data_IF_846282967739
#
_entry.id   IF_846282967739
#
_cell.length_a   1.000
_cell.length_b   1.000
_cell.length_c   1.000
_cell.angle_alpha   90.00
_cell.angle_beta   90.00
_cell.angle_gamma   90.00
#
_symmetry.space_group_name_H-M   'P 1'
#
loop_
_entity.id
_entity.type
_entity.pdbx_description
1 polymer ?
#
# COMPACT_ATOMS: atom_id res chain seq x y z
N UNK A 1 -22.36 -25.43 2.84
CA UNK A 1 -22.39 -24.56 3.64
C UNK A 1 -22.22 -23.19 2.85
N UNK A 2 -23.23 -22.41 3.40
CA UNK A 2 -22.63 -20.80 2.91
C UNK A 2 -21.28 -20.49 2.78
N UNK A 3 -20.73 -20.09 1.58
CA UNK A 3 -19.32 -19.58 1.74
C UNK A 3 -19.14 -18.46 2.37
N UNK A 4 -17.98 -18.04 3.24
CA UNK A 4 -18.41 -17.54 4.67
C UNK A 4 -17.33 -16.57 4.04
N UNK A 5 -17.59 -14.51 4.04
CA UNK A 5 -16.33 -13.75 3.56
C UNK A 5 -15.52 -13.50 3.99
N UNK A 6 -14.34 -13.86 3.41
CA UNK A 6 -13.25 -13.81 3.98
C UNK A 6 -12.38 -12.12 4.37
N UNK A 7 -11.92 -12.56 5.54
CA UNK A 7 -11.49 -10.82 5.64
C UNK A 7 -10.13 -10.29 5.47
N UNK A 8 -9.89 -9.50 4.93
CA UNK A 8 -8.62 -8.75 4.70
C UNK A 8 -8.15 -7.59 5.17
N UNK A 9 -6.62 -7.38 5.81
CA UNK A 9 -5.89 -6.56 6.09
C UNK A 9 -5.84 -5.45 4.94
N UNK A 10 -5.20 -4.26 5.51
CA UNK A 10 -4.50 -3.45 4.60
C UNK A 10 -3.85 -2.34 5.04
N UNK A 11 -2.70 -2.51 5.01
CA UNK A 11 -1.64 -1.66 5.93
C UNK A 11 -0.90 -0.53 4.79
N UNK A 12 -1.14 1.12 5.52
CA UNK A 12 0.14 1.49 4.72
C UNK A 12 0.71 2.53 5.79
N UNK A 13 1.79 2.63 6.27
CA UNK A 13 2.50 2.79 7.00
C UNK A 13 3.80 3.95 6.78
N UNK A 14 3.17 5.04 7.20
CA UNK A 14 4.01 6.41 6.85
C UNK A 14 5.44 6.62 8.43
N UNK A 15 6.05 7.64 8.04
CA UNK A 15 7.07 7.77 9.07
C UNK A 15 6.77 7.62 10.90
N UNK A 16 5.68 8.35 11.04
CA UNK A 16 5.04 8.23 12.64
C UNK A 16 3.59 7.67 12.29
N UNK A 17 3.38 6.99 11.31
CA UNK A 17 2.07 6.53 11.59
C UNK A 17 1.00 5.38 10.63
N UNK A 18 0.93 4.43 11.41
CA UNK A 18 -0.05 3.29 10.48
C UNK A 18 -1.38 3.85 10.00
N UNK A 19 -2.21 3.74 8.87
CA UNK A 19 -3.43 3.44 8.23
C UNK A 19 -3.53 1.84 8.16
N UNK A 20 -4.83 1.63 8.72
CA UNK A 20 -5.59 0.17 8.14
C UNK A 20 -6.65 0.50 7.66
N UNK A 21 -7.50 -0.79 6.98
CA UNK A 21 -8.82 -1.33 6.36
C UNK A 21 -8.90 -2.82 6.84
N UNK A 22 -10.00 -2.76 6.99
CA UNK A 22 -10.19 -4.19 7.22
C UNK A 22 -12.05 -4.82 6.27
N UNK A 23 -11.78 -5.04 5.36
CA UNK A 23 -12.13 -5.20 4.16
C UNK A 23 -12.93 -6.86 4.34
N UNK A 24 -14.19 -6.97 3.92
CA UNK A 24 -14.94 -8.28 3.59
C UNK A 24 -15.12 -8.64 2.06
N UNK A 25 -14.92 -9.85 1.67
CA UNK A 25 -15.05 -10.51 0.42
C UNK A 25 -14.74 -11.82 -0.15
N UNK A 26 -15.28 -11.96 -0.89
CA UNK A 26 -15.07 -13.66 -1.84
C UNK A 26 -13.94 -13.49 -2.47
N UNK A 27 -13.70 -14.63 -3.07
CA UNK A 27 -12.62 -15.43 -3.86
C UNK A 27 -13.38 -15.52 -5.06
N UNK A 28 -12.69 -14.15 -6.42
CA UNK A 28 -13.46 -14.15 -7.74
C UNK A 28 -14.59 -12.64 -7.71
N UNK A 29 -14.80 -12.19 -6.50
CA UNK A 29 -15.59 -10.98 -6.61
C UNK A 29 -14.41 -9.68 -6.81
N UNK A 30 -14.89 -9.10 -7.44
CA UNK A 30 -13.79 -7.92 -8.01
C UNK A 30 -13.75 -6.77 -7.31
N UNK A 31 -14.47 -6.42 -5.75
CA UNK A 31 -14.42 -5.64 -5.11
C UNK A 31 -14.88 -5.79 -3.59
N UNK A 32 -13.90 -6.14 -2.70
CA UNK A 32 -13.83 -6.33 -1.28
C UNK A 32 -14.75 -5.22 -0.47
N UNK A 33 -15.53 -5.96 0.11
CA UNK A 33 -16.78 -3.98 1.08
C UNK A 33 -15.51 -4.09 1.92
N UNK A 34 -15.54 -2.37 2.36
CA UNK A 34 -15.37 -1.63 3.58
C UNK A 34 -15.69 -1.97 4.79
N UNK A 35 -15.31 -2.24 6.32
CA UNK A 35 -15.75 -2.71 7.15
C UNK A 35 -15.44 -1.26 8.23
N UNK A 36 -14.25 -1.56 8.12
CA UNK A 36 -13.76 -0.47 9.33
C UNK A 36 -12.34 0.03 8.59
N UNK A 37 -12.02 1.47 9.31
CA UNK A 37 -10.37 2.05 9.41
C UNK A 37 -9.86 2.89 10.80
N UNK A 38 -8.58 1.91 10.58
CA UNK A 38 -7.70 2.59 11.59
C UNK A 38 -7.09 3.41 11.43
N UNK A 39 -6.23 3.90 12.27
CA UNK A 39 -5.10 5.02 12.09
C UNK A 39 -4.72 5.08 13.57
N UNK A 40 -3.56 4.68 13.44
CA UNK A 40 -2.14 5.33 14.54
C UNK A 40 -1.35 5.76 14.34
N UNK A 41 -1.46 6.94 14.56
CA UNK A 41 -0.56 8.32 14.50
C UNK A 41 0.70 8.81 15.60
N UNK A 42 1.38 9.67 15.63
CA UNK A 42 2.22 10.21 16.97
C UNK A 42 2.99 9.19 17.20
N UNK A 43 3.39 8.27 16.37
CA UNK A 43 4.17 7.03 16.98
C UNK A 43 5.47 7.69 17.80
N UNK A 44 5.54 7.40 19.03
CA UNK A 44 6.58 7.98 19.84
C UNK A 44 6.46 9.15 20.39
N UNK A 45 5.86 9.81 19.61
CA UNK A 45 5.76 11.33 20.25
C UNK A 45 4.36 11.66 21.33
N UNK A 46 3.31 11.26 20.53
CA UNK A 46 2.31 11.47 20.90
C UNK A 46 0.76 10.26 20.50
N UNK A 47 0.73 9.18 20.66
CA UNK A 47 0.17 8.24 19.67
C UNK A 47 -1.54 8.36 20.13
N UNK A 48 -1.86 8.23 18.79
CA UNK A 48 -3.36 7.81 19.11
C UNK A 48 -4.28 7.15 17.81
N UNK A 49 -4.84 6.15 18.81
CA UNK A 49 -5.29 5.22 17.74
C UNK A 49 -6.78 5.96 17.75
N UNK A 50 -7.22 5.73 16.86
CA UNK A 50 -8.54 5.40 15.69
C UNK A 50 -9.51 4.63 15.48
N UNK A 51 -10.34 3.88 15.82
CA UNK A 51 -11.03 2.82 14.84
C UNK A 51 -12.33 3.26 14.39
N UNK A 52 -12.81 3.52 13.12
CA UNK A 52 -13.89 3.86 12.22
C UNK A 52 -14.54 3.02 11.71
N UNK A 53 -15.92 2.58 11.56
CA UNK A 53 -16.56 1.83 10.99
C UNK A 53 -16.83 2.61 9.87
N UNK A 54 -17.24 1.54 8.94
CA UNK A 54 -17.65 2.31 7.50
C UNK A 54 -18.85 3.00 7.51
N UNK A 55 -19.80 2.96 7.99
CA UNK A 55 -20.75 3.79 8.15
C UNK A 55 -20.58 4.96 8.84
N UNK A 56 -19.61 5.62 9.76
CA UNK A 56 -18.53 6.41 10.62
C UNK A 56 -18.84 6.27 11.79
N UNK A 57 -18.99 5.41 12.36
CA UNK A 57 -19.20 5.10 14.13
C UNK A 57 -17.95 4.87 14.28
N UNK A 58 -17.25 6.06 15.75
CA UNK A 58 -16.70 5.81 15.77
C UNK A 58 -16.47 4.47 16.92
N UNK A 59 -15.41 3.40 16.70
CA UNK A 59 -15.51 2.50 17.72
C UNK A 59 -14.52 2.37 18.85
N UNK A 60 -13.26 3.43 18.86
CA UNK A 60 -12.36 3.49 19.33
C UNK A 60 -11.58 5.32 19.24
N UNK A 61 -11.10 5.67 19.85
CA UNK A 61 -10.12 6.78 20.04
C UNK A 61 -9.83 7.19 21.17
N UNK A 62 -8.32 6.50 21.58
CA UNK A 62 -7.61 6.01 22.21
C UNK A 62 -6.27 6.69 22.25
N UNK A 63 -5.41 7.65 23.34
CA UNK A 63 -4.79 8.53 22.84
C UNK A 63 -3.60 7.30 24.07
N UNK A 64 -2.31 7.44 23.95
CA UNK A 64 -1.11 6.68 24.58
C UNK A 64 0.18 7.54 25.59
N UNK A 65 0.75 7.11 26.14
CA UNK A 65 1.97 7.99 26.70
C UNK A 65 2.79 7.33 25.33
N UNK A 66 3.66 8.27 25.08
CA UNK A 66 5.15 7.61 23.85
C UNK A 66 5.88 6.21 24.10
N UNK A 67 6.02 5.73 25.39
CA UNK A 67 6.43 5.04 25.97
C UNK A 67 5.53 4.16 25.47
N UNK A 68 4.43 3.87 25.23
CA UNK A 68 3.80 2.82 25.29
C UNK A 68 3.16 2.47 23.91
N UNK A 69 3.99 3.15 22.92
CA UNK A 69 3.71 3.18 21.16
C UNK A 69 4.65 4.11 20.83
N UNK A 70 6.12 3.56 21.36
CA UNK A 70 7.58 4.05 20.97
C UNK A 70 8.25 3.85 19.19
N UNK A 71 7.53 3.00 18.68
CA UNK A 71 8.00 2.37 17.44
C UNK A 71 7.20 1.76 16.60
N UNK A 72 7.29 1.39 15.14
CA UNK A 72 6.27 0.79 14.24
C UNK A 72 5.75 -0.76 14.77
N UNK A 73 6.98 -1.17 15.65
CA UNK A 73 6.40 -2.38 15.81
C UNK A 73 5.44 -2.63 16.84
N UNK A 74 5.27 -1.50 17.95
CA UNK A 74 4.67 -1.31 18.57
C UNK A 74 3.40 -0.85 18.62
N UNK A 75 3.36 -0.40 17.29
CA UNK A 75 1.91 0.29 17.34
C UNK A 75 1.51 -0.42 15.89
N UNK A 76 1.88 -1.69 15.91
CA UNK A 76 1.29 -2.83 14.80
C UNK A 76 1.27 -3.53 15.76
N UNK A 77 1.67 -3.96 16.73
CA UNK A 77 0.99 -4.77 17.47
C UNK A 77 -0.23 -4.29 18.56
N UNK A 78 -0.11 -3.17 18.75
CA UNK A 78 -2.11 -2.61 19.13
C UNK A 78 -2.48 -2.51 18.45
N UNK A 79 -2.57 -2.17 16.87
CA UNK A 79 -4.18 -2.53 15.65
C UNK A 79 -4.00 -3.85 16.07
N UNK A 80 -3.15 -5.08 15.92
CA UNK A 80 -3.42 -6.22 15.75
C UNK A 80 -4.04 -6.81 16.88
N UNK A 81 -3.79 -6.29 17.96
CA UNK A 81 -4.73 -6.63 19.57
C UNK A 81 -6.10 -6.42 18.89
N UNK A 82 -6.01 -5.07 19.03
CA UNK A 82 -7.60 -4.60 18.39
C UNK A 82 -8.54 -5.44 17.65
N UNK A 83 -7.59 -5.84 16.81
CA UNK A 83 -8.54 -6.62 15.31
C UNK A 83 -8.43 -8.02 15.88
N UNK A 84 -7.55 -8.30 16.92
CA UNK A 84 -8.18 -10.33 17.09
C UNK A 84 -8.99 -10.01 18.34
N UNK A 85 -9.38 -8.78 19.42
CA UNK A 85 -10.21 -8.66 20.34
C UNK A 85 -11.73 -8.39 18.97
N UNK A 86 -11.63 -7.91 17.66
CA UNK A 86 -12.61 -6.99 16.81
C UNK A 86 -13.93 -8.59 16.38
N UNK A 87 -12.42 -9.11 15.86
CA UNK A 87 -12.74 -10.15 15.24
C UNK A 87 -12.37 -12.21 15.86
N UNK A 88 -12.79 -12.40 16.82
CA UNK A 88 -12.52 -13.21 17.83
C UNK A 88 -12.48 -14.87 16.95
N UNK A 89 -13.36 -15.11 16.49
CA UNK A 89 -13.60 -15.91 15.41
C UNK A 89 -13.58 -16.02 13.71
N UNK A 90 -12.95 -14.97 13.90
CA UNK A 90 -12.69 -14.51 12.08
C UNK A 90 -11.58 -13.93 11.56
N UNK A 91 -10.50 -14.59 11.80
CA UNK A 91 -9.38 -13.83 11.83
C UNK A 91 -8.82 -13.41 10.22
N UNK A 92 -7.99 -12.67 10.00
CA UNK A 92 -7.68 -12.15 8.41
C UNK A 92 -7.53 -13.19 7.85
N UNK A 93 -7.46 -13.42 6.81
CA UNK A 93 -6.73 -14.32 5.96
C UNK A 93 -5.38 -13.79 5.24
N UNK A 94 -4.92 -12.67 4.92
CA UNK A 94 -3.82 -11.70 4.49
C UNK A 94 -4.06 -10.28 5.05
N UNK A 95 -2.80 -9.87 4.93
CA UNK A 95 -2.22 -9.19 5.21
C UNK A 95 -1.81 -8.50 3.53
N UNK A 96 -2.50 -6.95 2.76
CA UNK A 96 -1.63 -6.29 2.40
C UNK A 96 -1.46 -5.06 2.44
N UNK A 97 0.01 -5.11 1.93
CA UNK A 97 1.22 -3.40 2.52
C UNK A 97 1.10 -2.98 1.23
N UNK A 98 1.15 -1.51 1.33
CA UNK A 98 1.36 -0.58 0.25
C UNK A 98 3.09 -0.26 0.68
N UNK A 99 3.89 -0.73 -0.35
CA UNK A 99 5.07 -0.77 -0.50
C UNK A 99 5.81 0.56 -1.45
N UNK A 100 6.22 1.84 -0.87
CA UNK A 100 6.79 2.92 -2.24
C UNK A 100 7.21 2.25 -3.45
N UNK A 101 8.19 1.68 -3.37
CA UNK A 101 9.09 0.99 -4.03
C UNK A 101 9.20 -0.24 -4.53
N UNK A 102 8.93 -0.67 -5.92
CA UNK A 102 9.19 -2.25 -6.40
C UNK A 102 10.85 -2.21 -6.92
N UNK A 103 11.23 -1.05 -7.19
CA UNK A 103 12.84 -1.10 -8.54
C UNK A 103 12.20 -1.68 -9.37
N UNK A 104 13.12 -2.20 -10.72
CA UNK A 104 13.35 -3.08 -12.01
C UNK A 104 12.93 -4.44 -11.43
N UNK A 105 12.61 -4.54 -10.00
CA UNK A 105 12.25 -6.25 -10.26
C UNK A 105 11.22 -6.71 -9.88
N UNK A 106 10.07 -5.63 -8.89
CA UNK A 106 8.95 -5.65 -8.97
C UNK A 106 7.97 -4.94 -9.66
N UNK A 107 7.31 -5.40 -10.29
CA UNK A 107 6.24 -4.86 -11.37
C UNK A 107 4.54 -5.39 -11.39
N UNK A 108 4.36 -6.81 -10.06
CA UNK A 108 3.45 -7.00 -9.65
C UNK A 108 3.61 -7.22 -8.10
N UNK A 109 2.01 -7.25 -7.24
CA UNK A 109 1.95 -7.59 -6.20
C UNK A 109 2.65 -9.59 -5.79
N UNK A 110 3.18 -9.06 -4.67
CA UNK A 110 4.02 -10.42 -4.35
C UNK A 110 4.18 -10.64 -2.70
N UNK A 111 4.22 -11.97 -2.60
CA UNK A 111 3.89 -12.59 -1.24
C UNK A 111 4.99 -12.56 -0.72
N UNK A 112 5.26 -11.54 0.46
CA UNK A 112 6.53 -11.42 1.13
C UNK A 112 7.19 -12.57 2.25
N UNK A 113 8.11 -13.01 1.93
CA UNK A 113 8.90 -13.44 2.84
C UNK A 113 9.87 -13.02 3.70
N UNK A 114 11.04 -13.61 4.22
CA UNK A 114 12.21 -13.09 4.70
C UNK A 114 13.22 -12.34 3.45
N UNK A 115 12.96 -13.42 2.54
CA UNK A 115 14.25 -13.32 1.77
C UNK A 115 13.63 -11.78 0.57
N UNK A 116 12.13 -12.07 0.53
CA UNK A 116 11.79 -11.08 -0.18
C UNK A 116 11.38 -9.56 0.21
N UNK A 117 11.95 -9.41 1.89
CA UNK A 117 11.93 -8.27 2.97
C UNK A 117 13.38 -7.77 2.49
N UNK A 118 14.23 -9.01 2.65
CA UNK A 118 15.96 -8.42 2.37
C UNK A 118 16.11 -7.81 0.98
N UNK A 119 15.07 -8.37 0.03
CA UNK A 119 15.53 -7.88 -1.37
C UNK A 119 15.00 -6.75 -1.42
N UNK A 120 13.68 -6.35 -1.01
CA UNK A 120 13.16 -4.75 -0.86
C UNK A 120 13.90 -3.70 0.29
N UNK A 121 14.54 -4.28 0.87
CA UNK A 121 15.56 -3.18 1.92
C UNK A 121 17.03 -2.75 1.37
N UNK A 122 17.11 -3.57 0.05
CA UNK A 122 18.18 -3.23 -0.90
C UNK A 122 17.52 -1.92 -1.59
N UNK A 123 16.26 -1.51 -1.63
CA UNK A 123 15.68 -0.57 -2.38
C UNK A 123 15.46 0.80 -1.99
N UNK A 124 15.84 0.51 -0.33
CA UNK A 124 15.33 2.29 0.73
C UNK A 124 16.31 3.05 0.52
N UNK A 125 17.55 3.20 -0.18
CA UNK A 125 18.26 4.04 -0.95
C UNK A 125 17.22 4.81 -2.33
N UNK A 126 16.42 4.42 -2.85
CA UNK A 126 15.74 4.86 -4.10
C UNK A 126 14.52 5.64 -3.07
N UNK A 127 14.63 5.03 -2.14
CA UNK A 127 12.98 5.76 -1.55
C UNK A 127 13.33 6.14 0.13
N UNK A 128 14.52 6.63 0.65
CA UNK A 128 14.81 6.51 1.75
C UNK A 128 14.04 7.32 3.25
N UNK A 129 12.84 8.11 2.55
CA UNK A 129 12.03 8.39 3.92
C UNK A 129 10.82 7.83 3.38
N UNK A 130 10.72 6.41 3.23
CA UNK A 130 9.35 6.32 2.89
C UNK A 130 9.38 4.26 2.81
N UNK A 131 10.51 4.05 1.58
CA UNK A 131 10.86 2.25 2.15
C UNK A 131 10.92 1.80 3.38
N UNK A 132 11.83 2.58 4.04
CA UNK A 132 12.41 1.65 6.02
C UNK A 132 11.22 1.53 6.47
N UNK A 133 9.95 3.09 6.20
CA UNK A 133 8.54 2.60 7.37
C UNK A 133 7.81 1.40 6.89
N UNK A 134 7.42 1.43 5.57
CA UNK A 134 7.20 0.39 5.21
C UNK A 134 7.00 -1.06 5.41
N UNK A 135 8.24 -1.47 5.26
CA UNK A 135 9.01 -2.52 5.93
C UNK A 135 9.56 -3.01 6.66
N UNK A 136 9.58 -1.77 8.09
CA UNK A 136 9.08 -2.08 9.01
C UNK A 136 7.97 -2.42 9.45
N UNK A 137 6.61 -2.13 8.98
CA UNK A 137 4.71 -2.62 9.36
C UNK A 137 5.50 -4.11 8.53
N UNK A 138 5.94 -4.25 7.46
CA UNK A 138 6.08 -5.59 7.17
C UNK A 138 7.17 -7.10 8.18
N UNK A 139 7.91 -6.37 8.44
CA UNK A 139 8.95 -6.70 9.48
C UNK A 139 8.00 -7.29 10.93
N UNK A 140 7.59 -6.56 11.26
CA UNK A 140 6.00 -6.79 12.77
C UNK A 140 5.40 -7.61 12.46
N UNK A 141 4.62 -7.67 11.15
CA UNK A 141 3.94 -8.61 10.51
C UNK A 141 4.57 -10.11 10.72
N UNK A 142 5.47 -9.87 10.11
CA UNK A 142 5.94 -11.34 10.08
C UNK A 142 6.62 -11.78 11.57
N UNK A 143 6.86 -10.98 11.99
CA UNK A 143 7.65 -10.98 13.88
C UNK A 143 5.99 -12.05 14.11
N UNK A 144 4.92 -11.37 14.24
CA UNK A 144 3.96 -11.23 14.89
C UNK A 144 3.29 -12.78 14.66
N UNK A 145 2.91 -12.65 13.42
CA UNK A 145 2.02 -13.80 12.98
C UNK A 145 2.69 -14.39 11.38
N UNK A 146 3.98 -15.29 11.41
CA UNK A 146 4.30 -15.72 10.88
C UNK A 146 3.70 -16.78 9.46
N UNK A 147 2.99 -17.52 9.94
CA UNK A 147 1.87 -17.90 8.87
C UNK A 147 0.84 -17.02 8.15
N UNK A 148 0.07 -16.08 8.66
CA UNK A 148 -0.70 -15.10 7.88
C UNK A 148 0.06 -14.69 6.16
N UNK A 149 -0.40 -14.80 5.56
CA UNK A 149 0.42 -14.61 4.48
C UNK A 149 0.33 -12.66 4.12
N UNK A 150 1.48 -12.54 3.52
CA UNK A 150 1.36 -10.85 3.52
C UNK A 150 2.15 -10.86 1.88
N UNK A 151 1.24 -9.91 0.87
CA UNK A 151 1.55 -9.41 0.24
C UNK A 151 1.55 -7.86 0.20
N UNK A 152 2.42 -7.83 -0.91
CA UNK A 152 3.51 -6.23 -1.58
C UNK A 152 2.87 -6.14 -2.72
N UNK A 153 2.34 -4.57 -2.40
CA UNK A 153 1.74 -3.87 -3.27
C UNK A 153 2.38 -2.45 -3.61
N UNK A 154 2.82 -2.18 -5.08
CA UNK A 154 4.64 -1.24 -5.30
C UNK A 154 3.56 -0.38 -5.93
N UNK A 155 3.74 0.90 -5.30
CA UNK A 155 3.50 2.39 -5.98
C UNK A 155 4.03 2.31 -7.22
N UNK A 156 5.20 1.90 -7.79
CA UNK A 156 6.03 1.84 -8.58
C UNK A 156 5.84 1.23 -9.85
N UNK A 157 4.78 0.07 -9.46
CA UNK A 157 4.50 -1.08 -10.25
C UNK A 157 3.40 -0.73 -11.56
N UNK A 158 2.26 0.17 -11.89
CA UNK A 158 1.49 0.60 -12.39
C UNK A 158 2.24 1.06 -13.69
N UNK A 159 3.58 1.57 -13.04
CA UNK A 159 4.07 2.21 -14.34
C UNK A 159 5.25 1.48 -14.99
N UNK A 160 5.41 0.10 -14.54
CA UNK A 160 6.91 -0.21 -14.94
C UNK A 160 6.93 -0.27 -16.42
N UNK A 161 5.55 -1.02 -16.62
CA UNK A 161 5.68 -0.86 -18.07
C UNK A 161 5.30 0.20 -19.41
N UNK A 162 6.00 1.52 -18.86
CA UNK A 162 6.11 2.81 -19.80
C UNK A 162 7.06 2.27 -20.71
N UNK A 163 6.87 2.99 -21.63
CA UNK A 163 8.40 3.01 -22.73
C UNK A 163 9.57 3.27 -22.29
N UNK A 164 10.65 3.25 -23.06
CA UNK A 164 12.10 3.47 -22.41
C UNK A 164 12.38 4.82 -22.39
N UNK A 165 11.55 5.90 -23.53
CA UNK A 165 11.74 7.03 -23.56
C UNK A 165 11.11 7.92 -21.78
N UNK A 166 10.15 7.40 -21.54
CA UNK A 166 9.18 7.62 -20.12
C UNK A 166 9.90 7.27 -19.21
N UNK A 167 10.95 6.44 -19.11
CA UNK A 167 11.73 6.22 -17.84
C UNK A 167 13.44 6.88 -18.10
N UNK A 168 13.72 7.35 -19.11
CA UNK A 168 14.84 8.35 -18.78
C UNK A 168 14.90 9.29 -18.59
N UNK A 169 15.87 9.55 -17.52
CA UNK A 169 16.64 10.96 -17.34
C UNK A 169 17.36 11.68 -18.43
N UNK A 170 17.29 13.00 -18.66
CA UNK A 170 18.23 13.97 -19.61
C UNK A 170 19.62 14.01 -19.39
N UNK A 171 20.24 12.28 -19.05
CA UNK A 171 21.43 11.83 -18.49
C UNK A 171 22.50 11.17 -19.79
N UNK A 172 23.55 11.01 -19.93
CA UNK A 172 23.68 9.75 -20.09
C UNK A 172 23.36 8.43 -20.19
N UNK A 173 23.34 7.92 -21.73
CA UNK A 173 22.37 6.74 -21.29
C UNK A 173 23.17 5.68 -20.56
N UNK A 174 24.13 5.84 -20.95
CA UNK A 174 25.26 4.55 -20.30
C UNK A 174 24.85 4.46 -18.35
N UNK A 175 23.82 5.62 -18.22
CA UNK A 175 23.50 5.59 -16.29
C UNK A 175 21.74 5.07 -16.67
N UNK A 176 21.39 4.81 -17.83
CA UNK A 176 20.28 4.05 -17.53
C UNK A 176 20.53 2.36 -17.59
N UNK A 177 21.36 2.20 -18.82
CA UNK A 177 21.58 0.38 -18.59
C UNK A 177 22.49 0.25 -17.04
N UNK A 178 23.17 1.13 -16.64
CA UNK A 178 23.44 0.93 -15.33
C UNK A 178 22.30 0.80 -14.02
N UNK A 179 20.92 1.22 -14.15
CA UNK A 179 19.40 1.24 -13.79
C UNK A 179 19.16 2.63 -13.32
N UNK A 180 20.35 3.97 -14.02
CA UNK A 180 19.15 5.00 -12.87
C UNK A 180 18.20 5.26 -14.05
N UNK A 181 16.84 5.27 -13.40
CA UNK A 181 15.78 5.33 -14.34
C UNK A 181 14.73 6.37 -13.73
N UNK A 182 13.90 6.82 -14.47
CA UNK A 182 12.42 7.41 -13.71
C UNK A 182 11.58 6.55 -13.24
N UNK A 183 11.43 6.58 -12.33
CA UNK A 183 10.45 5.92 -11.64
C UNK A 183 9.01 6.59 -11.99
N UNK A 184 7.70 5.72 -11.85
CA UNK A 184 6.68 6.77 -11.35
C UNK A 184 6.21 5.96 -10.00
N UNK A 185 5.47 7.07 -9.32
CA UNK A 185 4.94 6.87 -8.09
C UNK A 185 3.26 7.11 -7.91
N UNK A 186 2.61 6.83 -6.81
CA UNK A 186 1.01 6.90 -6.84
C UNK A 186 0.64 5.51 -7.27
N UNK A 187 0.73 5.00 -8.17
CA UNK A 187 0.59 4.01 -8.94
C UNK A 187 -0.69 2.85 -8.75
N UNK A 188 -0.77 2.75 -7.22
CA UNK A 188 -2.02 1.93 -6.57
C UNK A 188 -3.40 2.96 -6.62
N UNK A 189 -3.42 4.16 -6.37
CA UNK A 189 -4.12 5.13 -6.52
C UNK A 189 -4.27 5.52 -8.28
N UNK A 190 -3.82 5.74 -8.64
CA UNK A 190 -4.02 5.57 -10.64
C UNK A 190 -4.77 4.56 -11.32
N UNK A 191 -4.02 3.31 -10.53
CA UNK A 191 -4.63 1.52 -10.91
C UNK A 191 -6.47 1.58 -10.49
N UNK A 192 -6.32 1.75 -9.66
CA UNK A 192 -7.28 1.67 -8.97
C UNK A 192 -8.52 2.61 -9.64
N UNK A 193 -8.18 4.05 -9.43
CA UNK A 193 -9.43 5.21 -10.04
C UNK A 193 -9.38 5.26 -11.27
N UNK A 194 -8.11 4.76 -12.25
CA UNK A 194 -8.86 4.44 -13.71
C UNK A 194 -9.53 2.95 -13.69
N UNK A 195 -9.41 2.10 -13.14
CA UNK A 195 -10.48 0.83 -13.28
C UNK A 195 -11.90 1.12 -12.86
N UNK A 196 -11.98 1.94 -11.57
CA UNK A 196 -13.20 2.25 -11.10
C UNK A 196 -13.98 2.92 -12.21
N UNK A 197 -13.15 4.26 -13.28
CA UNK A 197 -13.82 4.92 -14.33
C UNK A 197 -13.78 3.83 -15.62
N UNK A 198 -13.08 2.80 -15.68
CA UNK A 198 -13.72 1.65 -17.10
C UNK A 198 -14.76 1.10 -16.15
N UNK A 199 -15.29 0.87 -15.31
CA UNK A 199 -16.16 -0.44 -14.60
C UNK A 199 -17.80 0.75 -14.99
N UNK A 200 -17.33 1.75 -14.51
CA UNK A 200 -18.53 2.75 -14.87
C UNK A 200 -18.48 2.99 -16.24
N UNK A 201 -17.53 3.44 -17.12
CA UNK A 201 -17.87 3.72 -18.52
C UNK A 201 -16.60 3.41 -19.36
N UNK A 202 -17.01 1.59 -19.87
CA UNK A 202 -16.34 0.95 -20.50
C UNK A 202 -15.72 1.46 -22.18
N UNK A 203 -16.20 2.26 -22.34
CA UNK A 203 -15.28 3.03 -23.52
C UNK A 203 -14.26 3.47 -23.45
N UNK A 204 -13.87 3.92 -22.06
CA UNK A 204 -12.58 3.98 -21.30
C UNK A 204 -11.07 3.33 -21.35
N UNK A 205 -11.87 1.90 -21.57
CA UNK A 205 -11.07 0.40 -21.70
C UNK A 205 -10.41 0.76 -22.84
N UNK A 206 -10.78 1.18 -24.05
CA UNK A 206 -9.57 1.68 -25.08
C UNK A 206 -9.08 3.51 -25.53
N UNK A 207 -9.75 4.48 -24.42
CA UNK A 207 -9.96 5.93 -24.44
C UNK A 207 -8.25 5.98 -23.46
N UNK A 208 -8.03 7.54 -23.76
CA UNK A 208 -7.22 8.20 -22.89
C UNK A 208 -7.67 8.55 -21.78
N UNK A 209 -7.04 9.32 -20.94
CA UNK A 209 -7.34 9.64 -19.72
C UNK A 209 -6.17 10.54 -18.94
N UNK A 210 -6.57 11.07 -17.94
CA UNK A 210 -5.33 11.83 -17.24
C UNK A 210 -6.37 11.92 -15.99
N UNK A 211 -5.37 11.32 -14.70
CA UNK A 211 -5.73 11.27 -13.50
C UNK A 211 -5.04 12.11 -12.55
N UNK A 212 -5.19 12.83 -11.65
CA UNK A 212 -4.85 13.73 -10.85
C UNK A 212 -4.82 12.81 -9.46
N UNK A 213 -3.77 12.74 -8.93
CA UNK A 213 -3.74 12.44 -7.39
C UNK A 213 -3.27 13.99 -6.65
N UNK A 214 -4.27 14.32 -5.89
CA UNK A 214 -3.60 15.54 -5.07
C UNK A 214 -3.48 15.00 -3.79
N UNK A 215 -2.51 15.42 -2.88
CA UNK A 215 -2.33 15.57 -1.55
C UNK A 215 -1.22 16.33 -0.91
N UNK A 216 -0.42 15.51 -0.28
CA UNK A 216 1.13 16.18 0.45
C UNK A 216 1.98 15.90 -0.84
N UNK A 217 1.57 14.77 -1.60
CA UNK A 217 2.58 15.01 -2.73
C UNK A 217 1.56 14.65 -4.14
N UNK A 218 1.57 15.30 -4.84
CA UNK A 218 0.55 15.51 -6.08
C UNK A 218 1.17 15.32 -7.76
N UNK A 219 0.48 14.39 -7.98
CA UNK A 219 1.03 13.58 -9.57
C UNK A 219 -0.27 13.81 -10.49
N UNK A 220 0.56 13.83 -11.91
CA UNK A 220 -0.64 13.62 -12.70
C UNK A 220 -0.10 11.49 -13.61
N UNK A 221 -1.24 11.73 -13.78
CA UNK A 221 -0.59 10.46 -15.58
C UNK A 221 -1.68 10.41 -16.09
N UNK A 222 -1.28 10.12 -17.23
CA UNK A 222 -1.76 9.83 -18.47
C UNK A 222 -1.94 8.34 -18.65
N UNK A 223 -2.86 7.70 -18.87
CA UNK A 223 -3.61 6.34 -19.13
C UNK A 223 -4.15 6.66 -20.68
N UNK A 224 -3.71 5.14 -21.10
CA UNK A 224 -4.42 5.13 -22.60
C UNK A 224 -4.61 3.11 -22.51
N UNK A 225 -5.70 2.86 -22.17
CA UNK A 225 -6.29 1.45 -23.00
C UNK A 225 -5.87 1.17 -21.47
N UNK A 226 -5.83 1.50 -20.22
CA UNK A 226 -5.79 0.64 -18.76
C UNK A 226 -4.21 0.79 -18.43
N UNK A 227 -3.28 1.66 -19.30
CA UNK A 227 -1.75 1.64 -19.18
C UNK A 227 -1.16 3.04 -18.50
N UNK A 228 -1.05 3.20 -17.96
CA UNK A 228 0.05 4.04 -18.03
C UNK A 228 1.13 4.50 -18.47
N UNK A 229 1.09 5.60 -19.16
CA UNK A 229 1.67 6.04 -20.58
C UNK A 229 3.14 7.00 -19.97
N UNK A 230 2.46 7.79 -19.35
CA UNK A 230 3.64 9.08 -19.00
C UNK A 230 3.22 9.38 -17.36
N UNK A 231 3.91 10.07 -16.43
CA UNK A 231 3.75 10.83 -15.22
C UNK A 231 4.33 11.67 -15.07
N UNK A 232 4.14 13.00 -13.98
CA UNK A 232 4.51 13.62 -13.53
C UNK A 232 5.63 13.23 -12.02
N UNK A 233 6.52 13.30 -12.09
CA UNK A 233 7.25 12.87 -11.17
C UNK A 233 6.87 14.22 -9.81
N UNK A 234 6.17 13.75 -8.82
CA UNK A 234 5.98 14.89 -7.98
C UNK A 234 7.05 15.15 -6.61
#
# INVERSE_FOLDING_TARGET
>A
SPVQDELIVTVNAGSSSIKTGLFSGRRGEDQPRLLARGKLDGIGVAPRLQVVMADGTIMQDTSFEPEQIANMQAAFQQIYRVLEEGLQDRPPVLIGHRVVHGGMDFSAPVRVDHTTLARLKTLEPLAPLHQPHSLAAIHAALEHDPQLPQIACFDTAFHAGRNEISQLFGLPYALYEQGVRRYGFHGLSFEYVSQRLIDKTPELATGKLVIAHLGNGSSLCAIEAGRSIEMTTG
#
